data_IF_983407176321
#
_entry.id   IF_983407176321
#
_cell.length_a   1.000
_cell.length_b   1.000
_cell.length_c   1.000
_cell.angle_alpha   90.00
_cell.angle_beta   90.00
_cell.angle_gamma   90.00
#
_symmetry.space_group_name_H-M   'P 1'
#
loop_
_entity.id
_entity.type
_entity.pdbx_description
1 polymer ?
#
# COMPACT_ATOMS: atom_id res chain seq x y z
N UNK A 1 40.61 -23.52 15.59
CA UNK A 1 39.26 -22.09 15.18
C UNK A 1 38.39 -23.22 14.97
N UNK A 2 36.98 -22.95 15.21
CA UNK A 2 35.66 -23.62 15.35
C UNK A 2 34.91 -22.74 14.53
N UNK A 3 34.25 -22.51 13.43
CA UNK A 3 33.35 -21.35 12.96
C UNK A 3 32.26 -21.91 13.36
N UNK A 4 30.87 -20.70 13.84
CA UNK A 4 29.79 -20.49 13.85
C UNK A 4 28.93 -20.60 12.76
N UNK A 5 28.36 -20.94 11.89
CA UNK A 5 27.63 -20.86 11.06
C UNK A 5 26.32 -20.89 10.78
N UNK A 6 25.14 -20.11 10.12
CA UNK A 6 23.72 -19.96 9.95
C UNK A 6 23.44 -21.46 9.11
N UNK A 7 22.93 -22.30 10.31
CA UNK A 7 21.97 -23.47 9.86
C UNK A 7 21.26 -23.55 8.75
N UNK A 8 21.46 -24.94 8.15
CA UNK A 8 19.64 -24.65 7.44
C UNK A 8 18.96 -26.03 8.40
N UNK A 9 18.10 -25.53 8.93
CA UNK A 9 17.06 -25.86 9.57
C UNK A 9 15.59 -26.62 9.03
N UNK A 10 15.80 -26.12 7.56
CA UNK A 10 14.50 -26.25 6.54
C UNK A 10 14.63 -26.76 5.66
N UNK A 11 13.89 -27.34 4.92
CA UNK A 11 14.44 -27.78 3.13
C UNK A 11 14.12 -26.56 2.68
N UNK A 12 13.76 -25.39 2.89
CA UNK A 12 13.19 -24.73 1.88
C UNK A 12 13.65 -23.19 2.76
N UNK A 13 14.41 -23.56 3.83
CA UNK A 13 14.81 -22.34 4.54
C UNK A 13 16.29 -21.72 3.77
N UNK A 14 16.26 -20.05 3.18
CA UNK A 14 17.41 -19.62 2.61
C UNK A 14 18.30 -19.01 3.31
N UNK A 15 17.33 -18.48 4.49
CA UNK A 15 18.12 -17.27 5.78
C UNK A 15 17.50 -17.14 6.70
N UNK A 16 17.91 -16.26 7.42
CA UNK A 16 17.63 -16.83 9.37
C UNK A 16 18.15 -15.25 9.57
N UNK A 17 17.32 -14.80 10.70
CA UNK A 17 17.85 -13.64 11.49
C UNK A 17 18.41 -13.97 13.27
N UNK A 18 19.29 -13.66 13.30
CA UNK A 18 19.94 -13.41 14.35
C UNK A 18 18.73 -12.52 16.22
N UNK A 19 18.58 -13.44 16.63
CA UNK A 19 17.52 -12.71 17.31
C UNK A 19 18.34 -12.10 18.34
N UNK A 20 19.15 -12.74 19.35
CA UNK A 20 20.27 -12.57 20.59
C UNK A 20 21.32 -13.39 20.35
N UNK A 21 22.43 -12.89 20.74
CA UNK A 21 23.94 -13.14 21.50
C UNK A 21 23.13 -13.40 22.58
N UNK A 22 23.35 -15.14 23.35
CA UNK A 22 23.47 -15.87 24.57
C UNK A 22 24.83 -15.50 25.31
N UNK A 23 25.97 -15.38 24.64
CA UNK A 23 27.27 -15.38 25.00
C UNK A 23 27.85 -13.91 24.60
N UNK A 24 28.74 -13.25 24.76
CA UNK A 24 29.48 -12.25 24.67
C UNK A 24 30.63 -12.39 23.85
N UNK A 25 31.28 -11.53 22.70
CA UNK A 25 32.68 -11.70 22.14
C UNK A 25 33.71 -11.51 23.70
N UNK A 26 34.41 -12.85 23.42
CA UNK A 26 35.12 -13.25 24.51
C UNK A 26 34.92 -14.14 26.10
N UNK A 27 33.61 -14.25 25.51
CA UNK A 27 33.28 -15.54 26.79
C UNK A 27 33.58 -16.69 26.68
N UNK A 28 33.59 -17.55 27.37
CA UNK A 28 34.42 -19.23 27.77
C UNK A 28 32.61 -20.12 27.12
N UNK A 29 32.88 -20.61 25.95
CA UNK A 29 31.97 -21.84 26.08
C UNK A 29 32.42 -22.94 25.38
N UNK A 30 31.40 -24.08 26.31
CA UNK A 30 31.44 -25.67 25.89
C UNK A 30 30.68 -26.28 24.93
N UNK A 31 31.85 -27.12 24.22
CA UNK A 31 30.87 -27.74 22.84
C UNK A 31 29.38 -28.55 23.46
N UNK A 32 27.92 -28.06 22.44
CA UNK A 32 26.83 -28.20 22.95
C UNK A 32 26.37 -27.14 23.60
N UNK A 33 27.12 -26.09 23.98
CA UNK A 33 26.58 -25.41 24.85
C UNK A 33 25.81 -23.88 23.98
N UNK A 34 24.92 -23.06 24.36
CA UNK A 34 23.93 -22.19 23.74
C UNK A 34 24.60 -21.25 23.68
N UNK A 35 24.88 -20.76 22.05
CA UNK A 35 25.55 -19.64 22.26
C UNK A 35 24.80 -18.09 21.48
N UNK A 36 23.56 -18.22 20.40
CA UNK A 36 22.58 -17.48 20.06
C UNK A 36 21.54 -17.94 19.92
N UNK A 37 20.35 -17.20 19.97
CA UNK A 37 19.13 -17.70 19.53
C UNK A 37 18.64 -16.77 18.10
N UNK A 38 18.33 -17.53 16.63
CA UNK A 38 17.91 -17.36 15.79
C UNK A 38 16.46 -17.65 15.29
N UNK A 39 15.53 -16.96 14.66
CA UNK A 39 14.41 -17.07 14.16
C UNK A 39 14.72 -17.62 12.34
N UNK A 40 13.54 -18.63 12.73
CA UNK A 40 13.67 -18.78 11.30
C UNK A 40 12.07 -18.81 10.80
N UNK A 41 11.60 -18.62 9.91
CA UNK A 41 10.13 -18.92 9.21
C UNK A 41 8.91 -19.78 10.18
N UNK A 42 9.19 -20.89 11.44
CA UNK A 42 8.33 -21.47 12.08
C UNK A 42 8.50 -21.13 13.98
N UNK A 43 10.02 -21.02 13.91
CA UNK A 43 10.06 -20.64 15.20
C UNK A 43 11.38 -19.95 15.67
N UNK A 44 11.66 -19.49 16.71
CA UNK A 44 13.26 -19.55 17.25
C UNK A 44 13.97 -20.58 17.91
N UNK A 45 14.92 -20.89 17.76
CA UNK A 45 15.93 -21.96 18.30
C UNK A 45 17.21 -21.45 18.22
N UNK A 46 17.77 -22.05 19.07
CA UNK A 46 19.09 -21.94 19.75
C UNK A 46 20.24 -22.50 19.23
N UNK A 47 21.32 -22.25 18.55
CA UNK A 47 22.42 -22.58 18.26
C UNK A 47 23.50 -22.68 19.09
N UNK A 48 23.93 -23.79 19.35
CA UNK A 48 24.90 -24.83 20.14
C UNK A 48 26.31 -24.42 19.53
N UNK A 49 27.80 -24.29 20.94
CA UNK A 49 28.94 -24.36 20.28
C UNK A 49 29.29 -25.36 19.49
N UNK A 50 30.17 -25.43 18.35
CA UNK A 50 30.24 -26.65 17.61
C UNK A 50 31.77 -27.08 18.02
N UNK A 51 32.61 -26.33 19.05
CA UNK A 51 33.73 -26.67 19.83
C UNK A 51 33.64 -25.96 21.56
N UNK A 52 34.89 -26.29 22.28
CA UNK A 52 35.00 -25.48 23.82
C UNK A 52 35.96 -24.51 23.28
N UNK A 53 35.94 -23.48 23.86
CA UNK A 53 36.86 -22.08 23.32
C UNK A 53 36.34 -20.91 24.04
N UNK A 54 37.10 -20.17 23.14
CA UNK A 54 36.52 -19.16 23.22
C UNK A 54 35.54 -17.94 22.35
N UNK A 55 34.67 -17.50 22.46
CA UNK A 55 33.82 -16.91 21.43
C UNK A 55 34.63 -15.65 20.87
N UNK A 56 34.89 -15.77 19.55
CA UNK A 56 35.77 -14.08 19.11
C UNK A 56 35.64 -14.17 17.62
N UNK A 57 34.97 -12.89 16.91
CA UNK A 57 35.14 -12.56 15.77
C UNK A 57 33.80 -12.84 15.32
N UNK A 58 32.60 -12.06 16.45
CA UNK A 58 31.29 -12.00 16.25
C UNK A 58 31.06 -10.86 15.22
N UNK A 59 30.80 -11.63 13.83
CA UNK A 59 30.04 -10.71 12.56
C UNK A 59 29.04 -10.09 13.03
N UNK A 60 28.10 -10.64 13.43
CA UNK A 60 26.66 -10.64 12.52
C UNK A 60 25.94 -10.04 14.21
N UNK A 61 25.29 -8.71 13.96
CA UNK A 61 24.87 -8.06 15.22
C UNK A 61 22.94 -8.49 15.36
N UNK A 62 22.82 -8.78 16.11
CA UNK A 62 21.13 -8.81 16.68
C UNK A 62 20.15 -8.19 15.92
N UNK A 63 19.68 -8.79 15.34
CA UNK A 63 18.27 -8.37 14.31
C UNK A 63 18.84 -8.47 13.21
N UNK A 64 19.45 -8.80 12.63
CA UNK A 64 20.61 -8.79 11.15
C UNK A 64 20.07 -9.88 10.42
N UNK A 65 19.60 -9.93 9.36
CA UNK A 65 18.83 -11.69 8.53
C UNK A 65 20.20 -12.12 7.65
N UNK A 66 20.69 -13.00 7.26
CA UNK A 66 21.92 -13.54 6.94
C UNK A 66 21.26 -14.90 6.51
N UNK A 67 21.81 -15.50 5.01
CA UNK A 67 21.74 -16.43 3.81
C UNK A 67 22.22 -17.73 4.31
N UNK A 68 21.61 -18.53 4.91
CA UNK A 68 21.66 -20.16 5.15
C UNK A 68 23.78 -20.09 4.86
N UNK A 69 24.44 -20.72 5.37
CA UNK A 69 25.62 -20.87 5.59
C UNK A 69 26.72 -19.59 5.86
N UNK A 70 26.63 -18.69 5.80
CA UNK A 70 27.18 -17.04 6.78
C UNK A 70 27.57 -17.34 8.10
N UNK A 71 28.74 -17.10 7.85
CA UNK A 71 29.87 -17.42 9.31
C UNK A 71 29.26 -16.43 10.58
N UNK A 72 28.66 -16.73 11.30
CA UNK A 72 28.41 -15.86 12.57
C UNK A 72 29.41 -15.05 13.80
N UNK A 73 30.09 -16.48 13.99
CA UNK A 73 31.38 -16.02 14.87
C UNK A 73 32.53 -17.30 14.82
N UNK A 74 33.43 -17.20 15.29
CA UNK A 74 34.33 -18.18 15.51
C UNK A 74 34.70 -18.46 16.83
N UNK A 75 35.16 -19.82 17.43
CA UNK A 75 35.36 -20.23 18.60
C UNK A 75 36.95 -20.69 17.85
N UNK A 76 37.62 -20.12 19.26
CA UNK A 76 39.24 -20.07 19.41
C UNK A 76 39.72 -21.26 20.50
N UNK A 77 40.40 -21.64 19.95
CA UNK A 77 41.01 -22.31 20.98
C UNK A 77 42.08 -22.11 22.35
N UNK A 78 42.37 -21.74 23.49
CA UNK A 78 42.85 -21.13 24.34
C UNK A 78 44.91 -21.20 23.80
N UNK A 79 45.31 -21.79 22.94
CA UNK A 79 46.20 -21.67 22.40
C UNK A 79 46.85 -21.39 21.60
N UNK A 80 45.61 -20.24 20.50
CA UNK A 80 45.95 -19.67 19.64
C UNK A 80 45.51 -18.19 19.60
N UNK A 81 46.97 -17.63 20.01
CA UNK A 81 47.26 -15.96 19.39
C UNK A 81 46.14 -15.77 18.29
N UNK A 82 45.43 -14.67 18.79
CA UNK A 82 44.69 -13.77 17.73
C UNK A 82 45.89 -13.33 16.66
N UNK A 83 45.46 -13.87 15.68
CA UNK A 83 45.96 -13.10 14.61
C UNK A 83 44.26 -12.68 14.07
N UNK A 84 43.92 -11.04 13.69
CA UNK A 84 42.84 -11.02 13.14
C UNK A 84 42.57 -11.34 11.38
N UNK A 85 41.55 -12.28 11.32
CA UNK A 85 41.61 -12.54 9.84
C UNK A 85 41.06 -11.43 9.17
N UNK A 86 41.95 -11.56 8.09
CA UNK A 86 41.86 -10.63 6.81
C UNK A 86 40.52 -11.11 6.18
N UNK A 87 39.46 -10.09 6.14
CA UNK A 87 38.12 -10.40 5.34
C UNK A 87 38.29 -11.06 3.80
N UNK A 88 37.65 -12.14 3.13
CA UNK A 88 37.75 -11.92 1.78
C UNK A 88 36.77 -10.86 1.21
N UNK A 89 37.53 -10.16 0.17
CA UNK A 89 35.97 -8.82 -0.44
C UNK A 89 35.08 -9.72 -0.97
N UNK A 90 34.14 -9.82 -1.16
CA UNK A 90 33.00 -10.02 -1.84
C UNK A 90 32.74 -9.87 -2.78
N UNK A 91 32.39 -10.47 -4.02
CA UNK A 91 32.97 -9.94 -5.42
C UNK A 91 31.80 -8.72 -5.58
N UNK A 92 31.15 -8.02 -4.90
CA UNK A 92 29.77 -7.23 -5.23
C UNK A 92 30.74 -6.02 -4.97
N UNK A 93 32.32 -5.67 -3.73
CA UNK A 93 32.82 -4.67 -4.06
C UNK A 93 33.67 -4.31 -4.98
N UNK A 94 34.27 -5.29 -5.93
CA UNK A 94 34.83 -4.85 -6.99
C UNK A 94 33.55 -4.02 -7.77
N UNK A 95 32.25 -4.12 -7.93
CA UNK A 95 30.85 -3.29 -8.78
C UNK A 95 30.83 -1.99 -8.76
N UNK A 96 30.70 -2.25 -7.33
CA UNK A 96 30.99 -0.87 -6.62
C UNK A 96 31.74 0.46 -6.63
N UNK A 97 33.34 -0.45 -6.74
CA UNK A 97 34.78 0.42 -6.90
C UNK A 97 34.71 0.89 -8.31
N UNK A 98 33.88 0.37 -9.49
CA UNK A 98 34.21 0.91 -10.64
C UNK A 98 32.85 2.12 -10.94
N UNK A 99 32.02 1.87 -10.30
CA UNK A 99 30.71 2.90 -10.20
C UNK A 99 30.79 4.03 -9.28
N UNK A 100 32.05 3.85 -8.24
CA UNK A 100 32.48 5.03 -7.35
C UNK A 100 33.26 6.04 -8.18
N UNK A 101 34.25 5.45 -8.88
CA UNK A 101 35.12 6.62 -9.56
C UNK A 101 34.04 7.58 -10.57
N UNK A 102 32.78 6.96 -10.82
CA UNK A 102 31.99 7.88 -11.67
C UNK A 102 31.39 9.12 -10.97
N UNK A 103 31.23 9.26 -9.56
CA UNK A 103 30.50 10.18 -8.37
C UNK A 103 31.79 10.86 -7.74
N UNK A 104 31.72 11.75 -7.56
CA UNK A 104 32.80 12.58 -6.65
C UNK A 104 32.35 11.38 -5.36
N UNK A 105 33.43 11.21 -4.03
CA UNK A 105 33.11 10.91 -3.16
C UNK A 105 32.40 11.75 -1.91
N UNK A 106 30.96 10.89 -1.47
CA UNK A 106 29.89 12.20 -0.89
C UNK A 106 30.79 12.00 0.55
N UNK A 107 31.43 13.41 0.79
CA UNK A 107 32.08 14.08 2.04
C UNK A 107 31.09 13.17 3.03
N UNK A 108 31.68 13.05 4.24
CA UNK A 108 31.10 12.39 5.22
C UNK A 108 30.85 14.28 6.32
N UNK A 109 30.51 15.06 5.31
CA UNK A 109 30.37 16.73 5.75
C UNK A 109 29.11 17.36 5.77
N UNK A 110 28.15 16.13 5.76
CA UNK A 110 26.35 16.82 5.42
C UNK A 110 26.65 17.31 6.59
N UNK A 111 26.52 18.98 6.21
CA UNK A 111 26.02 19.78 8.12
C UNK A 111 24.68 18.91 7.70
N UNK A 112 24.56 18.31 9.43
CA UNK A 112 23.23 18.54 9.77
C UNK A 112 22.00 19.14 9.49
N UNK A 113 21.21 18.97 8.76
CA UNK A 113 20.20 19.61 8.66
C UNK A 113 19.55 19.80 10.00
N UNK A 114 19.55 21.07 10.11
CA UNK A 114 18.76 21.10 11.83
C UNK A 114 16.81 21.25 11.28
N UNK A 115 16.26 20.18 11.82
CA UNK A 115 14.53 19.64 11.75
C UNK A 115 14.12 19.59 13.55
N UNK A 116 13.27 20.07 13.35
CA UNK A 116 12.22 19.71 14.69
C UNK A 116 11.24 18.67 14.50
N UNK A 117 11.93 17.84 15.26
CA UNK A 117 10.71 16.51 15.12
C UNK A 117 9.35 16.48 16.04
N UNK A 118 8.19 16.66 14.78
CA UNK A 118 7.26 16.99 15.53
C UNK A 118 6.57 15.43 15.96
N UNK A 119 5.77 15.29 17.04
CA UNK A 119 4.74 13.85 17.57
C UNK A 119 3.79 14.17 16.10
N UNK A 120 3.64 12.46 16.08
CA UNK A 120 2.50 11.92 15.14
C UNK A 120 1.47 11.62 15.25
N UNK A 121 0.15 12.45 15.65
CA UNK A 121 -0.56 11.32 15.97
C UNK A 121 -1.36 10.30 15.97
N UNK A 122 -1.61 9.12 17.13
CA UNK A 122 -1.97 8.32 16.73
C UNK A 122 -3.01 7.74 15.41
N UNK A 123 -4.00 8.22 14.97
CA UNK A 123 -4.65 8.10 13.91
C UNK A 123 -3.56 8.09 12.74
N UNK A 124 -2.87 9.64 12.50
CA UNK A 124 -1.99 9.32 11.14
C UNK A 124 -0.98 8.00 11.17
N UNK A 125 -0.79 7.87 12.36
CA UNK A 125 0.69 6.75 12.52
C UNK A 125 -0.21 5.36 12.02
N UNK A 126 -1.38 4.86 12.32
CA UNK A 126 -1.94 3.92 11.97
C UNK A 126 -2.44 4.10 10.39
N UNK A 127 -2.80 5.24 9.56
CA UNK A 127 -3.08 5.14 8.56
C UNK A 127 -1.52 4.88 7.46
N UNK A 128 -0.58 5.57 8.19
CA UNK A 128 1.07 5.68 7.62
C UNK A 128 1.16 3.66 7.49
N UNK A 129 0.83 3.19 9.02
CA UNK A 129 1.30 1.81 8.68
C UNK A 129 0.37 0.60 7.61
N UNK A 130 -0.78 1.48 7.32
CA UNK A 130 -1.32 0.46 6.89
C UNK A 130 -1.52 0.91 4.84
N UNK A 131 -1.35 2.02 4.67
CA UNK A 131 -0.76 2.33 3.43
C UNK A 131 0.64 2.32 3.53
N UNK A 132 1.59 2.01 3.90
CA UNK A 132 2.85 1.43 3.92
C UNK A 132 2.60 -0.21 3.86
N UNK A 133 2.21 -0.27 4.16
CA UNK A 133 1.57 -2.04 3.90
C UNK A 133 0.78 -2.09 2.87
N UNK A 134 -0.04 -1.36 2.44
CA UNK A 134 -0.75 -1.61 1.44
C UNK A 134 0.39 -1.82 -0.29
N UNK A 135 1.02 -0.48 0.06
CA UNK A 135 2.30 -0.21 -1.24
C UNK A 135 3.41 -1.61 -1.37
N UNK A 136 3.43 -1.99 0.11
CA UNK A 136 4.60 -3.38 0.04
C UNK A 136 4.24 -4.66 -0.81
N UNK A 137 2.73 -5.21 -0.41
CA UNK A 137 2.46 -6.16 -0.40
C UNK A 137 1.61 -5.88 -1.76
N UNK A 138 0.93 -5.36 -2.15
CA UNK A 138 -0.10 -5.08 -3.34
C UNK A 138 0.65 -4.57 -4.39
N UNK A 139 0.93 -5.73 -5.60
CA UNK A 139 1.17 -4.44 -7.07
C UNK A 139 0.65 -4.09 -7.49
N UNK A 140 0.67 -2.91 -7.17
CA UNK A 140 -0.27 -1.66 -7.64
C UNK A 140 -0.35 -1.22 -9.33
N UNK A 141 -1.17 -1.41 -10.17
CA UNK A 141 -1.41 -0.86 -11.72
C UNK A 141 -2.27 0.06 -11.84
N UNK A 142 -2.21 1.16 -12.64
CA UNK A 142 -3.00 2.19 -12.88
C UNK A 142 -3.35 2.18 -14.48
N UNK A 143 -4.71 2.48 -14.33
CA UNK A 143 -5.31 2.67 -15.73
C UNK A 143 -5.72 3.91 -15.49
N UNK A 144 -6.07 5.00 -16.41
CA UNK A 144 -6.68 6.19 -16.80
C UNK A 144 -7.43 6.46 -17.66
N UNK A 145 -8.68 7.21 -17.69
CA UNK A 145 -9.39 7.18 -18.75
C UNK A 145 -9.71 8.21 -18.41
N UNK A 146 -10.24 9.26 -19.82
CA UNK A 146 -11.00 10.45 -19.71
C UNK A 146 -12.55 10.40 -20.09
N UNK A 147 -13.46 10.86 -19.27
CA UNK A 147 -15.11 10.97 -19.31
C UNK A 147 -15.39 12.68 -19.63
N UNK A 148 -16.31 12.80 -20.79
CA UNK A 148 -17.36 13.87 -20.77
C UNK A 148 -18.38 13.69 -19.77
N UNK A 149 -18.29 14.39 -18.91
CA UNK A 149 -19.02 15.31 -17.65
C UNK A 149 -20.23 15.62 -18.03
N UNK A 150 -20.51 16.19 -19.56
CA UNK A 150 -21.26 17.72 -19.72
C UNK A 150 -22.68 16.83 -19.76
N UNK A 151 -23.17 15.51 -20.22
CA UNK A 151 -24.68 15.32 -19.57
C UNK A 151 -24.89 16.06 -17.96
N UNK A 152 -23.84 14.44 -17.50
CA UNK A 152 -24.26 14.74 -16.09
C UNK A 152 -24.45 16.40 -15.44
N UNK A 153 -23.61 16.96 -15.91
CA UNK A 153 -23.40 18.62 -15.55
C UNK A 153 -24.80 19.20 -15.40
N UNK A 154 -25.10 19.14 -17.30
CA UNK A 154 -26.63 19.64 -17.25
C UNK A 154 -27.47 19.41 -16.27
N UNK A 155 -27.93 17.69 -16.43
CA UNK A 155 -28.80 17.23 -15.32
C UNK A 155 -28.70 17.12 -14.06
N UNK A 156 -27.66 17.86 -13.19
CA UNK A 156 -27.57 18.24 -12.15
C UNK A 156 -28.54 19.80 -11.87
N UNK A 157 -27.89 20.45 -13.12
CA UNK A 157 -28.41 22.06 -13.36
C UNK A 157 -29.86 22.07 -13.14
N UNK A 158 -30.70 20.70 -14.18
CA UNK A 158 -31.88 20.55 -14.18
C UNK A 158 -32.45 20.08 -12.46
N UNK A 159 -32.02 19.75 -12.24
CA UNK A 159 -32.18 19.37 -10.90
C UNK A 159 -32.04 20.35 -9.52
N UNK A 160 -31.36 21.29 -9.79
CA UNK A 160 -31.42 22.32 -9.34
C UNK A 160 -32.57 23.18 -9.22
N UNK A 161 -32.72 22.93 -10.79
CA UNK A 161 -33.88 24.14 -11.06
C UNK A 161 -35.50 23.12 -10.85
N UNK A 162 -35.52 22.15 -10.40
CA UNK A 162 -36.41 21.47 -9.96
C UNK A 162 -37.26 22.08 -8.33
N UNK A 163 -35.87 21.93 -8.06
CA UNK A 163 -36.14 22.25 -6.64
C UNK A 163 -36.63 21.48 -5.69
N UNK A 164 -36.78 20.46 -6.18
CA UNK A 164 -37.05 19.35 -5.12
C UNK A 164 -35.90 18.55 -4.60
N UNK A 165 -35.86 18.29 -3.61
CA UNK A 165 -34.99 17.10 -2.87
C UNK A 165 -33.70 17.77 -2.90
N UNK A 166 -32.92 16.73 -2.55
CA UNK A 166 -31.31 17.14 -1.94
C UNK A 166 -30.45 16.71 -3.78
N UNK A 167 -30.13 17.94 -4.27
CA UNK A 167 -29.28 18.09 -5.60
C UNK A 167 -28.22 16.67 -5.50
N UNK A 168 -27.92 16.17 -6.17
CA UNK A 168 -26.87 14.94 -6.55
C UNK A 168 -24.95 15.50 -6.62
N UNK A 169 -24.42 15.66 -6.04
CA UNK A 169 -23.11 16.24 -6.67
C UNK A 169 -22.73 15.25 -7.38
N UNK A 170 -21.52 15.95 -7.96
CA UNK A 170 -20.88 14.96 -8.96
C UNK A 170 -20.20 13.51 -8.60
N UNK A 171 -20.00 13.51 -7.48
CA UNK A 171 -19.57 12.62 -6.73
C UNK A 171 -20.50 11.83 -6.43
N UNK A 172 -21.62 11.97 -6.09
CA UNK A 172 -22.64 10.84 -6.33
C UNK A 172 -23.10 10.58 -7.71
N UNK A 173 -22.97 10.55 -8.97
CA UNK A 173 -22.80 10.27 -10.32
C UNK A 173 -21.84 9.40 -10.30
N UNK A 174 -20.45 9.62 -9.77
CA UNK A 174 -19.04 8.45 -9.95
C UNK A 174 -19.83 7.42 -9.15
N UNK A 175 -19.94 7.51 -7.78
CA UNK A 175 -20.47 6.57 -6.75
C UNK A 175 -21.75 5.55 -7.33
N UNK A 176 -22.85 6.50 -7.99
CA UNK A 176 -23.59 5.38 -8.57
C UNK A 176 -23.07 4.54 -9.60
N UNK A 177 -22.45 5.26 -10.60
CA UNK A 177 -22.31 4.66 -11.87
C UNK A 177 -21.03 3.67 -12.27
N UNK A 178 -20.33 3.89 -10.70
CA UNK A 178 -19.40 2.59 -9.83
C UNK A 178 -20.17 1.54 -9.27
N UNK A 179 -20.90 1.73 -8.33
CA UNK A 179 -21.66 0.98 -8.12
C UNK A 179 -22.20 -0.11 -8.77
N UNK A 180 -23.16 0.62 -10.05
CA UNK A 180 -23.58 -0.57 -11.04
C UNK A 180 -22.94 -1.14 -11.52
N UNK A 181 -21.86 -0.86 -11.99
CA UNK A 181 -20.52 -1.69 -12.72
C UNK A 181 -19.75 -2.84 -12.14
N UNK A 182 -19.95 -2.43 -11.03
CA UNK A 182 -19.26 -3.17 -9.86
C UNK A 182 -19.87 -5.14 -9.51
N UNK A 183 -21.10 -4.70 -10.57
CA UNK A 183 -22.27 -5.77 -10.09
C UNK A 183 -21.42 -6.64 -11.80
N UNK A 184 -21.46 -5.97 -12.53
CA UNK A 184 -20.83 -6.94 -13.82
C UNK A 184 -18.91 -7.27 -13.49
N UNK A 185 -18.77 -6.62 -12.70
CA UNK A 185 -16.56 -6.77 -12.45
C UNK A 185 -16.62 -7.26 -11.11
N UNK A 186 -17.11 -8.85 -10.63
CA UNK A 186 -16.99 -9.17 -9.64
C UNK A 186 -15.36 -9.44 -8.90
N UNK A 187 -14.39 -9.61 -9.70
CA UNK A 187 -13.29 -9.75 -9.46
C UNK A 187 -13.03 -7.96 -8.89
N UNK A 188 -12.96 -7.11 -9.44
CA UNK A 188 -13.02 -5.85 -8.69
C UNK A 188 -13.75 -4.92 -7.65
N UNK A 189 -14.59 -6.23 -7.07
CA UNK A 189 -15.35 -6.35 -5.49
C UNK A 189 -14.64 -7.36 -4.98
N UNK A 190 -13.61 -7.34 -4.72
CA UNK A 190 -12.76 -8.33 -3.71
C UNK A 190 -11.61 -8.19 -2.79
N UNK A 191 -10.97 -9.49 -2.70
CA UNK A 191 -9.46 -9.05 -1.54
C UNK A 191 -8.86 -10.44 -1.84
N UNK A 192 -7.42 -10.23 -1.94
CA UNK A 192 -6.45 -11.38 -1.80
C UNK A 192 -6.31 -11.77 -0.19
N UNK A 193 -6.64 -13.33 -0.34
CA UNK A 193 -6.28 -14.01 1.05
C UNK A 193 -5.22 -14.77 0.34
N UNK A 194 -5.24 -15.70 1.18
CA UNK A 194 -3.89 -16.82 1.03
C UNK A 194 -4.88 -17.95 0.15
N UNK A 195 -5.90 -17.93 0.57
CA UNK A 195 -6.60 -19.14 -0.73
C UNK A 195 -6.50 -18.70 -1.96
N UNK A 196 -6.37 -17.57 -1.98
CA UNK A 196 -6.43 -16.95 -3.37
C UNK A 196 -7.78 -15.71 -3.30
N UNK A 197 -8.21 -14.58 -4.44
CA UNK A 197 -9.24 -13.71 -4.50
C UNK A 197 -10.74 -14.46 -3.74
N UNK A 198 -11.49 -13.22 -2.80
CA UNK A 198 -12.30 -13.51 -2.17
C UNK A 198 -13.23 -12.72 -2.85
N UNK A 199 -14.76 -13.28 -3.42
CA UNK A 199 -15.59 -12.06 -4.03
C UNK A 199 -16.41 -11.75 -3.35
N UNK A 200 -16.37 -10.50 -3.06
CA UNK A 200 -18.21 -10.26 -2.09
C UNK A 200 -19.09 -10.56 -2.94
N UNK A 201 -20.31 -10.29 -2.00
CA UNK A 201 -21.67 -10.93 -2.50
C UNK A 201 -22.41 -9.38 -3.05
N UNK A 202 -21.98 -8.23 -1.69
CA UNK A 202 -22.36 -6.95 -1.45
C UNK A 202 -21.32 -5.93 -1.82
N UNK A 203 -21.65 -4.97 -2.73
CA UNK A 203 -21.14 -3.72 -2.73
C UNK A 203 -21.29 -3.01 -2.06
N UNK A 204 -20.34 -2.55 -0.74
CA UNK A 204 -20.13 -1.68 -0.14
C UNK A 204 -19.44 -0.51 -0.10
N UNK A 205 -19.75 0.83 -0.85
CA UNK A 205 -18.41 1.81 -1.46
C UNK A 205 -18.14 2.38 -0.29
N UNK A 206 -16.54 2.41 -0.05
CA UNK A 206 -15.87 3.65 0.76
C UNK A 206 -15.92 4.78 0.20
N UNK A 207 -16.27 5.80 0.55
CA UNK A 207 -16.12 7.30 0.19
C UNK A 207 -15.26 7.77 0.45
N UNK A 208 -13.72 8.21 0.35
CA UNK A 208 -12.99 9.02 0.77
C UNK A 208 -13.24 10.52 0.98
N UNK A 209 -13.22 10.85 2.48
CA UNK A 209 -13.20 11.81 3.31
C UNK A 209 -12.49 12.74 3.99
N UNK A 210 -11.69 14.21 3.61
CA UNK A 210 -10.43 14.46 4.10
C UNK A 210 -11.17 15.46 5.22
N UNK A 211 -10.37 14.77 6.10
CA UNK A 211 -10.46 15.82 8.14
C UNK A 211 -9.05 16.39 8.62
N UNK A 212 -9.07 16.85 9.09
CA UNK A 212 -8.21 17.93 9.98
C UNK A 212 -7.06 17.31 10.33
N UNK A 213 -7.52 15.75 10.57
CA UNK A 213 -5.95 15.07 11.04
C UNK A 213 -5.32 13.86 9.96
N UNK A 214 -6.46 13.90 8.70
CA UNK A 214 -5.90 12.72 7.75
C UNK A 214 -7.44 12.61 6.85
N UNK A 215 -7.73 11.78 6.47
CA UNK A 215 -9.06 11.40 5.57
C UNK A 215 -9.63 9.90 6.55
N UNK A 216 -10.61 9.47 6.31
CA UNK A 216 -11.65 8.75 7.05
C UNK A 216 -12.67 8.33 5.54
N UNK A 217 -12.66 7.01 5.89
CA UNK A 217 -13.69 6.36 4.52
C UNK A 217 -14.33 5.85 5.09
N UNK A 218 -16.02 6.42 5.18
CA UNK A 218 -17.46 6.43 5.06
C UNK A 218 -17.93 5.55 4.68
N UNK A 219 -18.85 4.21 4.37
CA UNK A 219 -18.65 3.24 3.99
C UNK A 219 -20.51 3.69 3.05
N UNK A 220 -20.99 3.74 1.91
CA UNK A 220 -22.19 3.33 2.00
C UNK A 220 -22.86 2.12 1.20
N UNK A 221 -23.80 1.79 2.06
CA UNK A 221 -23.84 -0.16 2.13
C UNK A 221 -24.75 -0.55 1.30
N UNK A 222 -24.79 -1.60 0.46
CA UNK A 222 -25.33 -2.09 -0.76
C UNK A 222 -25.77 -0.58 -2.07
N UNK A 223 -24.91 -0.01 -2.29
CA UNK A 223 -25.15 0.85 -2.87
C UNK A 223 -25.34 0.71 -4.65
N UNK A 224 -25.37 -0.56 -4.28
CA UNK A 224 -26.25 -1.10 -6.10
C UNK A 224 -27.25 -1.14 -6.03
N UNK A 225 -28.06 -1.03 -5.11
CA UNK A 225 -29.49 -1.30 -4.86
C UNK A 225 -29.85 0.25 -4.71
N UNK A 226 -28.98 1.20 -4.16
CA UNK A 226 -29.95 2.44 -4.14
C UNK A 226 -29.94 3.12 -5.70
N UNK A 227 -31.20 3.54 -5.74
CA UNK A 227 -31.23 4.79 -6.75
C UNK A 227 -30.39 6.31 -6.74
N UNK A 228 -30.05 7.09 -7.15
CA UNK A 228 -29.13 7.96 -7.33
C UNK A 228 -29.76 8.81 -6.01
N UNK A 229 -31.06 9.59 -6.14
CA UNK A 229 -31.43 10.33 -4.80
C UNK A 229 -30.91 9.89 -3.41
N UNK A 230 -31.22 8.52 -3.35
CA UNK A 230 -30.93 7.66 -2.10
C UNK A 230 -29.48 7.37 -1.85
N UNK A 231 -29.05 7.61 -3.03
CA UNK A 231 -27.51 7.44 -2.75
C UNK A 231 -26.59 8.41 -2.15
N UNK A 232 -27.56 10.04 -2.72
CA UNK A 232 -27.01 11.45 -2.70
C UNK A 232 -27.35 11.49 -1.37
N UNK A 233 -28.42 11.30 -0.93
CA UNK A 233 -29.05 11.35 0.54
C UNK A 233 -27.98 10.76 1.60
N UNK A 234 -27.43 9.30 1.34
CA UNK A 234 -26.77 8.57 2.00
C UNK A 234 -25.28 9.55 2.33
N UNK A 235 -24.05 9.50 1.29
CA UNK A 235 -23.40 10.30 1.16
C UNK A 235 -23.29 11.52 1.71
N UNK A 236 -24.26 12.43 1.77
CA UNK A 236 -24.43 13.60 2.01
C UNK A 236 -24.54 13.41 4.15
N UNK A 237 -25.27 12.53 4.36
CA UNK A 237 -25.50 12.18 5.59
C UNK A 237 -23.92 11.37 6.28
N UNK A 238 -23.40 10.74 5.81
CA UNK A 238 -21.99 10.27 6.05
C UNK A 238 -21.08 11.26 5.81
N UNK A 239 -21.40 12.58 5.21
CA UNK A 239 -20.46 13.45 5.46
C UNK A 239 -20.77 14.71 6.00
N UNK A 240 -21.89 14.87 6.84
CA UNK A 240 -22.45 15.43 8.00
C UNK A 240 -21.58 14.55 9.45
N UNK A 241 -22.02 13.52 9.03
CA UNK A 241 -21.12 12.73 10.45
C UNK A 241 -19.92 12.74 10.69
N UNK A 242 -19.11 12.71 9.47
CA UNK A 242 -17.96 13.21 9.47
C UNK A 242 -17.24 14.49 9.56
N UNK A 243 -18.01 15.87 9.74
CA UNK A 243 -18.08 16.98 10.01
C UNK A 243 -18.27 17.22 11.33
N UNK A 244 -18.89 16.65 11.96
CA UNK A 244 -19.68 16.65 13.47
C UNK A 244 -19.04 15.56 14.42
N UNK A 245 -18.15 14.61 13.68
CA UNK A 245 -17.27 14.08 14.29
C UNK A 245 -17.44 12.20 15.17
N UNK A 246 -19.11 12.35 14.48
CA UNK A 246 -19.94 11.42 15.14
C UNK A 246 -20.11 10.43 14.08
N UNK A 247 -18.96 9.39 13.58
CA UNK A 247 -19.01 8.12 12.76
C UNK A 247 -18.75 7.04 14.20
N UNK A 248 -19.51 6.43 13.99
CA UNK A 248 -19.51 4.84 14.41
C UNK A 248 -18.86 4.04 13.50
N UNK A 249 -18.13 3.09 14.20
CA UNK A 249 -17.58 1.61 13.38
C UNK A 249 -18.41 0.94 12.38
N UNK A 250 -19.97 1.33 12.40
CA UNK A 250 -20.52 0.64 11.23
C UNK A 250 -20.37 1.98 10.07
N UNK A 251 -20.35 2.93 10.02
CA UNK A 251 -20.63 4.23 9.54
C UNK A 251 -19.21 3.93 8.38
N UNK A 252 -17.94 2.99 8.96
CA UNK A 252 -16.40 3.19 8.08
C UNK A 252 -16.11 1.59 7.78
N UNK A 253 -16.83 0.56 8.67
CA UNK A 253 -15.93 -0.75 8.79
C UNK A 253 -16.43 -1.31 7.35
N UNK A 254 -16.24 -2.11 6.26
CA UNK A 254 -16.58 -3.30 6.02
C UNK A 254 -16.71 -2.90 4.50
N UNK A 255 -15.99 -1.80 3.63
CA UNK A 255 -16.10 -1.45 2.69
C UNK A 255 -15.36 -2.67 1.68
N UNK A 256 -16.01 -2.51 0.68
CA UNK A 256 -15.23 -3.51 -0.28
C UNK A 256 -14.59 -2.79 -1.58
N UNK A 257 -14.93 -1.49 -1.81
CA UNK A 257 -14.18 -0.56 -3.31
C UNK A 257 -14.53 0.64 -3.22
N UNK A 258 -13.52 1.81 -3.18
CA UNK A 258 -13.32 2.56 -2.36
C UNK A 258 -13.40 3.50 -3.56
N UNK A 259 -14.23 5.16 -3.66
CA UNK A 259 -14.09 6.40 -4.29
C UNK A 259 -12.99 7.10 -4.00
N UNK A 260 -12.18 8.11 -4.26
CA UNK A 260 -11.39 8.84 -3.65
C UNK A 260 -11.66 10.00 -4.55
N UNK A 261 -12.12 11.61 -4.49
CA UNK A 261 -12.06 12.41 -5.20
C UNK A 261 -11.06 13.71 -4.74
N UNK A 262 -10.35 14.11 -5.58
CA UNK A 262 -9.64 15.45 -5.55
C UNK A 262 -10.08 16.57 -6.46
N UNK A 263 -10.96 16.33 -7.30
CA UNK A 263 -11.22 17.27 -7.80
C UNK A 263 -11.94 18.74 -7.45
N UNK A 264 -12.39 19.04 -6.46
CA UNK A 264 -12.53 19.55 -5.75
C UNK A 264 -11.43 20.82 -5.28
N UNK A 265 -9.97 20.32 -5.33
CA UNK A 265 -9.01 20.78 -4.93
C UNK A 265 -8.04 21.46 -6.64
N UNK A 266 -8.80 21.56 -7.39
CA UNK A 266 -8.25 22.02 -8.68
C UNK A 266 -7.13 20.48 -9.00
N UNK A 267 -7.65 19.35 -8.60
CA UNK A 267 -6.68 18.08 -9.41
C UNK A 267 -6.86 17.69 -10.46
N UNK A 268 -6.61 17.60 -11.63
CA UNK A 268 -7.01 17.11 -13.00
C UNK A 268 -6.48 15.17 -12.95
N UNK A 269 -5.92 14.64 -12.30
CA UNK A 269 -5.22 13.53 -12.42
C UNK A 269 -4.72 13.02 -11.09
N UNK A 270 -4.93 11.61 -10.17
CA UNK A 270 -3.82 10.87 -9.45
C UNK A 270 -4.17 9.46 -9.53
N UNK A 271 -2.45 9.37 -8.64
CA UNK A 271 -3.30 7.74 -8.38
C UNK A 271 -2.97 7.75 -7.25
N UNK A 272 -4.38 6.97 -6.47
CA UNK A 272 -4.55 6.40 -5.11
C UNK A 272 -3.86 4.90 -4.95
N UNK A 273 -3.43 5.20 -3.58
CA UNK A 273 -3.13 3.85 -2.80
C UNK A 273 -4.47 3.20 -2.09
N UNK A 274 -4.66 1.65 -2.87
CA UNK A 274 -5.48 1.04 -2.03
C UNK A 274 -5.37 0.38 -0.54
N UNK A 275 -6.86 0.74 -0.47
CA UNK A 275 -7.39 0.68 0.77
C UNK A 275 -7.92 -0.81 1.10
N UNK A 276 -6.71 -1.56 1.85
CA UNK A 276 -6.52 -2.85 2.55
C UNK A 276 -7.92 -2.77 3.21
N UNK A 277 -8.68 -4.40 2.96
CA UNK A 277 -8.39 -5.72 2.14
C UNK A 277 -8.70 -5.33 0.66
N UNK A 278 -9.16 -4.63 0.37
CA UNK A 278 -9.97 -4.02 -0.61
C UNK A 278 -8.97 -4.25 -2.34
N UNK A 279 -9.16 -4.76 -3.26
CA UNK A 279 -8.29 -5.05 -4.15
C UNK A 279 -8.42 -3.62 -4.94
N UNK A 280 -8.95 -3.16 -4.60
CA UNK A 280 -8.95 -1.57 -6.59
C UNK A 280 -9.42 -0.67 -5.46
N UNK A 281 -9.14 1.15 -6.05
CA UNK A 281 -9.53 2.35 -5.84
C UNK A 281 -10.05 3.18 -7.04
N UNK A 282 -10.93 3.85 -6.98
CA UNK A 282 -11.17 4.44 -7.99
C UNK A 282 -10.85 6.30 -8.10
N UNK A 283 -9.65 6.93 -8.44
CA UNK A 283 -9.54 8.02 -8.03
C UNK A 283 -10.50 9.58 -9.20
N UNK A 284 -10.74 10.23 -8.58
CA UNK A 284 -11.64 11.15 -9.68
C UNK A 284 -10.96 12.48 -9.32
N UNK A 285 -10.85 13.06 -10.77
CA UNK A 285 -10.37 14.33 -11.05
C UNK A 285 -11.32 15.23 -11.18
N UNK A 286 -10.72 16.93 -11.71
CA UNK A 286 -11.81 17.82 -11.54
C UNK A 286 -12.08 17.43 -12.70
N UNK A 287 -13.62 18.29 -12.70
CA UNK A 287 -14.52 18.18 -14.29
C UNK A 287 -14.44 19.57 -14.46
N UNK A 288 -13.45 19.44 -15.75
CA UNK A 288 -13.19 21.29 -16.14
C UNK A 288 -13.30 21.04 -17.56
N UNK A 289 -14.18 22.31 -18.08
CA UNK A 289 -13.69 22.85 -19.87
C UNK A 289 -12.59 22.00 -20.35
N UNK A 290 -13.07 21.57 -21.49
CA UNK A 290 -11.34 21.28 -22.12
C UNK A 290 -12.40 21.21 -23.76
N UNK A 291 -11.42 21.33 -24.71
CA UNK A 291 -11.65 21.91 -26.31
C UNK A 291 -11.35 20.59 -26.66
N UNK A 292 -12.17 19.93 -27.02
CA UNK A 292 -12.55 18.22 -27.99
C UNK A 292 -12.36 18.32 -28.77
N UNK A 293 -11.94 17.43 -30.13
CA UNK A 293 -12.87 17.03 -31.18
C UNK A 293 -14.00 16.22 -31.69
N UNK A 294 -14.84 16.65 -32.23
CA UNK A 294 -16.21 15.77 -32.35
C UNK A 294 -16.78 16.10 -33.25
N UNK A 295 -17.31 14.83 -33.83
CA UNK A 295 -17.81 15.22 -35.03
C UNK A 295 -17.01 15.88 -36.11
N UNK A 296 -15.93 15.97 -36.23
CA UNK A 296 -15.59 16.90 -37.43
C UNK A 296 -15.49 18.02 -37.21
N UNK A 297 -15.87 18.26 -35.46
CA UNK A 297 -15.78 19.90 -34.83
C UNK A 297 -15.42 20.10 -33.61
N UNK A 298 -15.05 21.32 -33.37
CA UNK A 298 -13.72 21.79 -32.08
C UNK A 298 -15.49 21.94 -31.28
N UNK A 299 -15.54 21.32 -29.89
CA UNK A 299 -16.92 21.64 -28.83
C UNK A 299 -15.67 21.91 -27.81
N UNK A 300 -16.47 22.79 -26.74
CA UNK A 300 -16.27 23.02 -25.19
C UNK A 300 -17.35 21.91 -24.63
N UNK A 301 -16.08 20.93 -24.10
CA UNK A 301 -17.05 19.80 -23.44
C UNK A 301 -16.41 19.95 -21.68
N UNK A 302 -17.05 19.30 -20.61
CA UNK A 302 -16.76 19.10 -19.16
C UNK A 302 -16.08 17.98 -19.35
N UNK A 303 -14.66 17.48 -19.15
CA UNK A 303 -14.08 16.79 -19.10
C UNK A 303 -13.52 16.32 -18.02
N UNK A 304 -13.79 15.24 -17.35
CA UNK A 304 -13.41 14.75 -15.93
C UNK A 304 -12.08 13.55 -16.49
N UNK A 305 -11.10 13.26 -15.29
CA UNK A 305 -10.07 12.33 -15.70
C UNK A 305 -10.35 11.10 -14.20
N UNK A 306 -10.56 9.97 -14.85
CA UNK A 306 -10.73 8.58 -13.33
C UNK A 306 -9.40 8.14 -13.45
N UNK A 307 -8.89 7.07 -12.45
CA UNK A 307 -7.59 6.81 -12.39
C UNK A 307 -8.47 5.29 -11.15
N UNK A 308 -8.32 4.06 -12.24
CA UNK A 308 -8.41 3.10 -11.30
C UNK A 308 -6.91 2.72 -10.99
N UNK A 309 -6.71 2.65 -9.48
CA UNK A 309 -5.53 1.60 -8.93
C UNK A 309 -5.95 0.28 -8.62
N UNK A 310 -5.26 -0.82 -8.74
CA UNK A 310 -5.75 -2.65 -8.76
C UNK A 310 -4.73 -3.31 -8.59
N UNK A 311 -5.15 -4.38 -7.99
CA UNK A 311 -4.02 -5.24 -7.37
C UNK A 311 -4.19 -6.38 -8.37
N UNK A 312 -2.89 -6.13 -9.16
CA UNK A 312 -2.53 -7.16 -10.48
C UNK A 312 -2.38 -8.68 -10.23
N UNK A 313 -2.30 -9.03 -9.46
CA UNK A 313 -2.70 -10.42 -8.79
C UNK A 313 -4.06 -11.01 -8.71
N UNK A 314 -5.40 -9.90 -8.74
CA UNK A 314 -6.65 -9.94 -9.21
C UNK A 314 -7.18 -9.97 -11.02
N UNK A 315 -6.26 -8.49 -10.70
CA UNK A 315 -7.00 -7.82 -12.01
C UNK A 315 -6.21 -7.63 -12.95
N UNK A 316 -6.77 -8.08 -14.47
CA UNK A 316 -5.78 -7.47 -15.38
C UNK A 316 -6.08 -6.50 -16.00
N UNK A 317 -5.03 -5.71 -16.72
CA UNK A 317 -5.09 -4.35 -17.78
C UNK A 317 -6.54 -4.14 -18.32
N UNK A 318 -6.77 -5.41 -19.08
CA UNK A 318 -8.02 -5.76 -19.80
C UNK A 318 -9.22 -5.60 -19.11
N UNK A 319 -9.45 -6.11 -17.91
CA UNK A 319 -10.56 -5.95 -17.01
C UNK A 319 -10.64 -4.63 -16.10
N UNK A 320 -9.71 -4.24 -16.35
CA UNK A 320 -9.19 -2.86 -15.58
C UNK A 320 -10.11 -1.50 -16.42
N UNK A 321 -9.74 -2.08 -17.92
CA UNK A 321 -9.91 -0.67 -18.86
C UNK A 321 -11.36 -1.02 -19.09
N UNK A 322 -12.09 -1.94 -19.50
CA UNK A 322 -13.57 -2.31 -19.09
C UNK A 322 -14.12 -2.22 -18.55
N UNK A 323 -13.89 -2.36 -17.02
CA UNK A 323 -14.31 -1.68 -16.18
C UNK A 323 -14.53 0.17 -16.00
N UNK A 324 -13.77 0.53 -16.27
CA UNK A 324 -13.57 2.13 -16.50
C UNK A 324 -14.51 2.63 -17.82
N UNK A 325 -14.48 1.58 -18.80
CA UNK A 325 -15.09 2.19 -20.01
C UNK A 325 -16.77 1.78 -19.95
N UNK A 326 -17.31 0.92 -18.73
CA UNK A 326 -18.38 1.08 -18.50
C UNK A 326 -19.10 1.95 -17.25
N UNK A 327 -18.31 2.51 -16.67
CA UNK A 327 -18.26 3.61 -15.91
C UNK A 327 -18.71 4.92 -16.80
N UNK A 328 -17.61 4.73 -17.55
CA UNK A 328 -17.55 6.34 -18.64
C UNK A 328 -18.91 5.83 -19.46
N UNK A 329 -19.44 5.07 -19.82
CA UNK A 329 -20.62 4.95 -20.64
C UNK A 329 -21.84 5.67 -19.55
N UNK A 330 -22.00 4.95 -18.60
CA UNK A 330 -22.88 5.52 -17.78
C UNK A 330 -23.38 6.74 -17.57
N UNK A 331 -21.77 7.38 -17.54
CA UNK A 331 -21.65 8.68 -16.94
C UNK A 331 -21.74 9.82 -18.53
N UNK A 332 -21.14 9.25 -19.34
CA UNK A 332 -21.37 10.07 -20.70
C UNK A 332 -23.33 10.22 -21.50
N UNK A 333 -23.56 9.15 -20.83
CA UNK A 333 -25.43 8.88 -21.39
C UNK A 333 -25.81 8.43 -19.77
N UNK A 334 -26.16 9.37 -18.99
CA UNK A 334 -26.74 8.51 -18.01
C UNK A 334 -28.06 8.33 -18.00
N UNK A 335 -28.57 7.29 -17.61
CA UNK A 335 -30.44 6.85 -17.29
C UNK A 335 -30.54 6.89 -16.40
N UNK A 336 -31.35 7.63 -15.61
CA UNK A 336 -32.06 7.36 -13.96
C UNK A 336 -33.15 6.92 -13.73
#
# INVERSE_FOLDING_TARGET
MKEIVMPKLGVMMEEGTVLRWIKAEGDEVTEGEAVLEIETEKAAVEIEAPASGFLVGVAIKEGETVPVGTRLGVIASPDEKIAAPAHPKPAAEERKAELSGMFPPVEEGRAAISGTIGAVSSMRRVIGERMSESKRSIPHFYVNMEVDMTEVVKLREEWKERGKGAVPSINDFVLWACARTLREFPLLNSAMTEAGPRVFSEIHLGMAVAVEEGLVVPVIRNADRLDLASLARQSTGLVEKVQQKKLIPLDYEGGTFTVTNLGMFGVDSFSAIINPPQCAILAVGRVAPRVVPRNGNVEVRSIMTMTLSADHRIVDGVVAARFLEAIKGLLESPEF
#
